data_IF_995046216736
#
_entry.id   IF_995046216736
#
_cell.length_a   1.000
_cell.length_b   1.000
_cell.length_c   1.000
_cell.angle_alpha   90.00
_cell.angle_beta   90.00
_cell.angle_gamma   90.00
#
_symmetry.space_group_name_H-M   'P 1'
#
loop_
_entity.id
_entity.type
_entity.pdbx_description
1 polymer ?
#
# COMPACT_ATOMS: atom_id res chain seq x y z
N UNK A 1 0.13 17.00 10.64
CA UNK A 1 1.21 18.20 10.09
C UNK A 1 1.08 18.45 9.07
N UNK A 2 1.89 17.28 8.17
CA UNK A 2 2.02 17.31 6.85
C UNK A 2 1.16 17.32 5.88
N UNK A 3 -0.18 17.17 6.27
CA UNK A 3 -1.13 16.79 5.22
C UNK A 3 -2.08 18.37 4.98
N UNK A 4 -1.71 19.39 6.23
CA UNK A 4 -1.90 20.57 6.43
C UNK A 4 -0.87 21.61 5.96
N UNK A 5 0.24 21.49 5.92
CA UNK A 5 1.03 22.20 4.73
C UNK A 5 0.59 21.51 4.17
N UNK A 6 0.55 20.74 3.10
CA UNK A 6 0.56 20.01 1.94
C UNK A 6 -0.76 20.42 1.04
N UNK A 7 -1.95 21.44 2.11
CA UNK A 7 -2.78 21.68 2.04
C UNK A 7 -2.50 23.35 1.37
N UNK A 8 -1.88 24.39 2.65
CA UNK A 8 -1.78 25.58 1.79
C UNK A 8 -0.63 25.65 1.06
N UNK A 9 0.56 24.75 0.76
CA UNK A 9 1.51 25.06 -0.23
C UNK A 9 1.04 24.31 -1.59
N UNK A 10 1.50 25.04 -2.72
CA UNK A 10 1.36 24.27 -3.89
C UNK A 10 2.15 23.00 -4.05
N UNK A 11 2.00 22.12 -2.93
CA UNK A 11 3.13 20.50 -3.43
C UNK A 11 2.48 19.51 -4.69
N UNK A 12 1.52 20.29 -4.81
CA UNK A 12 0.67 19.49 -6.50
C UNK A 12 2.30 19.57 -7.45
N UNK A 13 3.28 20.27 -7.74
CA UNK A 13 3.90 20.77 -8.25
C UNK A 13 5.50 19.77 -7.85
N UNK A 14 5.73 19.77 -6.87
CA UNK A 14 6.61 19.13 -5.80
C UNK A 14 6.79 17.73 -5.92
N UNK A 15 5.37 17.34 -5.68
CA UNK A 15 4.81 15.91 -5.36
C UNK A 15 4.77 15.39 -6.85
N UNK A 16 4.34 15.64 -7.78
CA UNK A 16 4.32 15.26 -9.10
C UNK A 16 5.86 15.30 -9.52
N UNK A 17 6.36 15.81 -9.37
CA UNK A 17 8.14 16.02 -10.02
C UNK A 17 8.72 14.45 -9.05
N UNK A 18 8.46 14.38 -7.68
CA UNK A 18 8.59 13.35 -6.76
C UNK A 18 8.57 12.17 -7.22
N UNK A 19 7.43 11.68 -7.20
CA UNK A 19 5.97 10.47 -7.15
C UNK A 19 6.75 9.61 -8.04
N UNK A 20 7.65 10.23 -9.60
CA UNK A 20 7.98 8.67 -10.16
C UNK A 20 9.58 8.37 -9.70
N UNK A 21 10.25 9.31 -9.00
CA UNK A 21 11.57 9.04 -8.43
C UNK A 21 11.45 7.67 -7.23
N UNK A 22 10.01 7.92 -6.78
CA UNK A 22 9.44 6.80 -5.36
C UNK A 22 9.22 5.85 -6.33
N UNK A 23 8.29 5.88 -7.49
CA UNK A 23 8.25 4.45 -8.01
C UNK A 23 9.10 3.73 -8.62
N UNK A 24 10.11 4.70 -9.05
CA UNK A 24 11.14 4.13 -9.61
C UNK A 24 12.36 3.13 -8.34
N UNK A 25 12.25 3.65 -7.40
CA UNK A 25 13.22 3.55 -5.90
C UNK A 25 12.08 1.96 -5.63
N UNK A 26 10.93 2.08 -5.48
CA UNK A 26 9.87 0.74 -5.03
C UNK A 26 9.72 -0.29 -6.31
N UNK A 27 10.01 0.06 -7.43
CA UNK A 27 10.40 -0.74 -8.51
C UNK A 27 12.07 -1.61 -8.38
N UNK A 28 12.89 -0.32 -7.97
CA UNK A 28 13.96 -1.25 -7.92
C UNK A 28 14.18 -1.90 -6.60
N UNK A 29 13.57 -2.03 -5.87
CA UNK A 29 13.54 -2.17 -4.04
C UNK A 29 12.73 -3.83 -5.03
N UNK A 30 11.54 -3.83 -4.93
CA UNK A 30 11.22 -4.81 -5.75
C UNK A 30 12.02 -5.87 -6.24
N UNK A 31 12.35 -5.55 -7.48
CA UNK A 31 13.32 -6.41 -8.86
C UNK A 31 14.36 -7.08 -7.49
N UNK A 32 15.36 -6.31 -6.57
CA UNK A 32 16.39 -6.64 -5.77
C UNK A 32 15.81 -7.76 -4.81
N UNK A 33 14.39 -7.51 -4.53
CA UNK A 33 14.45 -8.31 -3.71
C UNK A 33 13.50 -9.89 -4.08
N UNK A 34 12.77 -9.58 -5.13
CA UNK A 34 12.59 -10.53 -6.12
C UNK A 34 14.09 -11.58 -6.75
N UNK A 35 15.22 -10.75 -7.04
CA UNK A 35 16.49 -11.41 -7.24
C UNK A 35 16.85 -12.09 -5.35
N UNK A 36 17.17 -11.21 -5.43
CA UNK A 36 17.24 -12.00 -3.64
C UNK A 36 16.94 -13.17 -3.06
N UNK A 37 15.82 -13.23 -3.59
CA UNK A 37 14.88 -14.44 -3.23
C UNK A 37 15.33 -15.64 -4.06
N UNK A 38 15.24 -15.30 -5.34
CA UNK A 38 15.70 -16.36 -6.55
C UNK A 38 17.30 -16.69 -5.91
N UNK A 39 18.15 -15.85 -6.02
CA UNK A 39 19.52 -16.21 -5.79
C UNK A 39 19.79 -16.70 -4.65
N UNK A 40 19.68 -16.22 -3.34
CA UNK A 40 20.18 -16.66 -2.06
C UNK A 40 19.94 -17.93 -2.05
N UNK A 41 18.56 -18.90 -2.77
CA UNK A 41 18.36 -19.75 -2.57
C UNK A 41 17.66 -19.87 -1.39
N UNK A 42 16.70 -18.90 -0.68
CA UNK A 42 16.11 -18.80 0.14
C UNK A 42 14.66 -19.90 -0.07
N UNK A 43 14.55 -21.36 0.56
CA UNK A 43 13.28 -22.02 0.07
C UNK A 43 11.53 -21.38 -0.09
N UNK A 44 11.25 -20.83 -1.41
CA UNK A 44 9.89 -20.72 -1.36
C UNK A 44 9.03 -21.01 -0.15
N UNK A 45 8.01 -19.99 0.23
CA UNK A 45 7.32 -20.42 1.37
C UNK A 45 7.38 -21.56 2.67
N UNK A 46 9.02 -21.34 2.72
CA UNK A 46 9.53 -21.74 4.15
C UNK A 46 8.91 -21.18 5.33
N UNK A 47 8.44 -19.78 5.52
CA UNK A 47 7.54 -19.43 6.62
C UNK A 47 6.36 -20.44 7.24
N UNK A 48 5.61 -20.80 5.92
CA UNK A 48 4.44 -21.43 5.96
C UNK A 48 4.68 -23.24 6.09
N UNK A 49 6.00 -23.44 6.29
CA UNK A 49 6.19 -25.07 5.97
C UNK A 49 6.18 -25.83 4.92
N UNK A 50 5.48 -24.61 3.56
CA UNK A 50 5.50 -25.70 2.63
C UNK A 50 6.48 -25.84 1.33
N UNK A 51 8.43 -26.74 2.06
CA UNK A 51 8.84 -25.94 1.48
C UNK A 51 8.55 -27.62 0.20
N UNK A 52 7.68 -28.60 0.69
CA UNK A 52 8.13 -29.77 -0.26
C UNK A 52 6.71 -29.77 -1.50
N UNK A 53 6.82 -28.64 -1.86
CA UNK A 53 5.46 -28.16 -2.44
C UNK A 53 4.25 -28.01 -2.15
N UNK A 54 3.09 -27.32 -2.99
CA UNK A 54 1.78 -27.01 -2.02
C UNK A 54 1.18 -27.78 -2.83
N UNK A 55 0.55 -28.59 -1.42
CA UNK A 55 -1.15 -29.39 -1.89
C UNK A 55 -2.31 -28.00 -2.16
N UNK A 56 -3.47 -29.00 -2.84
CA UNK A 56 -4.44 -27.95 -2.37
C UNK A 56 -5.74 -28.30 -1.57
N UNK A 57 -5.24 -28.98 -0.44
CA UNK A 57 -5.23 -29.07 0.68
C UNK A 57 -4.74 -27.81 1.57
N UNK A 58 -3.68 -27.21 1.23
CA UNK A 58 -2.87 -26.63 1.81
C UNK A 58 -3.94 -25.13 2.20
N UNK A 59 -4.28 -24.53 0.82
CA UNK A 59 -4.77 -23.47 0.58
C UNK A 59 -6.29 -23.53 1.75
N UNK A 60 -6.73 -24.18 1.94
CA UNK A 60 -8.01 -24.12 3.12
C UNK A 60 -7.21 -24.41 4.43
N UNK A 61 -5.62 -24.58 4.75
CA UNK A 61 -5.10 -24.85 5.77
C UNK A 61 -5.09 -22.94 6.58
N UNK A 62 -5.27 -23.00 7.99
CA UNK A 62 -4.99 -22.27 8.77
C UNK A 62 -3.34 -22.34 9.34
N UNK A 63 -2.41 -22.09 9.06
CA UNK A 63 -1.24 -21.85 9.03
C UNK A 63 -0.78 -20.92 10.29
N UNK A 64 -1.92 -20.66 11.00
CA UNK A 64 -1.24 -19.59 12.38
C UNK A 64 -0.96 -20.60 13.43
N UNK A 65 -0.19 -20.30 14.53
CA UNK A 65 0.37 -20.92 15.57
C UNK A 65 -1.02 -21.56 16.30
N UNK A 66 -0.87 -22.42 16.38
CA UNK A 66 -2.19 -23.40 17.29
C UNK A 66 -1.14 -23.21 19.34
N UNK A 67 -2.42 -22.21 19.62
CA UNK A 67 -1.97 -21.55 21.22
C UNK A 67 -2.28 -20.20 20.72
N UNK A 68 -3.09 -19.21 20.63
CA UNK A 68 -3.81 -17.73 20.35
C UNK A 68 -5.16 -18.44 20.39
N UNK A 69 -5.64 -17.27 20.29
CA UNK A 69 -7.04 -16.51 19.54
C UNK A 69 -6.50 -16.71 17.87
N UNK A 70 -6.72 -18.25 17.57
CA UNK A 70 -6.53 -18.32 16.21
C UNK A 70 -7.86 -17.97 15.56
N UNK A 71 -7.76 -16.91 14.67
CA UNK A 71 -8.76 -16.54 13.97
C UNK A 71 -9.57 -17.44 12.36
N UNK A 72 -10.75 -17.47 12.71
CA UNK A 72 -10.89 -18.70 11.52
C UNK A 72 -10.38 -17.93 10.16
N UNK A 73 -10.10 -19.13 9.13
CA UNK A 73 -9.70 -18.39 7.94
C UNK A 73 -11.09 -18.11 7.19
N UNK A 74 -12.44 -18.69 7.45
CA UNK A 74 -13.47 -18.14 7.00
C UNK A 74 -14.37 -17.56 8.41
N UNK A 75 -14.60 -16.28 8.32
CA UNK A 75 -15.03 -15.40 6.70
C UNK A 75 -13.60 -14.37 6.80
N UNK A 76 -12.64 -14.49 7.73
CA UNK A 76 -11.64 -13.37 7.62
C UNK A 76 -10.96 -13.31 5.90
N UNK A 77 -10.98 -14.28 5.25
CA UNK A 77 -10.50 -14.14 3.36
C UNK A 77 -10.77 -13.71 3.02
N UNK A 78 -12.36 -13.47 3.13
CA UNK A 78 -13.05 -12.61 2.39
C UNK A 78 -12.86 -10.71 2.82
N UNK A 79 -12.46 -10.80 3.95
CA UNK A 79 -12.50 -9.24 4.77
C UNK A 79 -11.00 -8.47 4.02
N UNK A 80 -9.84 -9.72 3.72
CA UNK A 80 -8.29 -9.57 3.20
C UNK A 80 -8.88 -9.17 1.90
N UNK A 81 -9.88 -10.56 0.68
CA UNK A 81 -10.08 -10.03 -1.09
C UNK A 81 -10.90 -8.85 -0.89
N UNK A 82 -11.78 -8.37 -0.05
CA UNK A 82 -12.78 -7.70 -0.15
C UNK A 82 -11.27 -5.91 0.03
N UNK A 83 -10.82 -6.09 0.98
CA UNK A 83 -9.64 -4.80 1.50
C UNK A 83 -9.39 -4.67 -0.09
N UNK A 84 -8.43 -5.72 -1.06
CA UNK A 84 -7.53 -5.69 -1.86
C UNK A 84 -8.86 -4.68 -3.45
N UNK A 85 -9.84 -5.90 -3.63
CA UNK A 85 -10.96 -5.35 -4.63
C UNK A 85 -11.90 -4.35 -4.86
N UNK A 86 -12.17 -3.89 -3.17
CA UNK A 86 -13.19 -3.25 -3.24
C UNK A 86 -12.57 -2.10 -2.22
N UNK A 87 -10.96 -1.54 -2.72
CA UNK A 87 -10.44 -0.66 -1.78
C UNK A 87 -11.07 1.15 -2.01
N UNK A 88 -11.41 1.81 -0.99
CA UNK A 88 -12.02 2.73 -1.19
C UNK A 88 -10.94 3.85 -1.68
N UNK A 89 -8.97 3.55 -1.95
CA UNK A 89 -8.60 4.07 -2.52
C UNK A 89 -8.74 4.04 -4.20
N UNK A 90 -9.39 2.52 -4.41
CA UNK A 90 -9.41 2.61 -5.70
C UNK A 90 -10.65 3.70 -6.70
N UNK A 91 -11.61 3.36 -5.47
CA UNK A 91 -13.04 4.22 -5.76
C UNK A 91 -12.64 5.36 -6.06
N UNK A 92 -11.88 6.12 -4.77
CA UNK A 92 -12.26 7.64 -4.95
C UNK A 92 -10.98 8.40 -5.93
N UNK A 93 -9.92 6.80 -6.16
CA UNK A 93 -8.92 7.56 -7.67
C UNK A 93 -9.28 7.69 -8.69
N UNK A 94 -10.14 6.37 -9.15
CA UNK A 94 -10.43 6.02 -10.46
C UNK A 94 -11.64 7.33 -11.04
N UNK A 95 -12.46 7.66 -10.30
CA UNK A 95 -12.98 8.88 -11.07
C UNK A 95 -11.85 9.67 -11.51
N UNK A 96 -10.92 10.45 -10.71
CA UNK A 96 -10.09 11.38 -10.76
C UNK A 96 -9.34 10.92 -11.90
N UNK A 97 -8.53 9.73 -12.10
CA UNK A 97 -8.13 9.50 -13.08
C UNK A 97 -8.56 9.51 -14.28
N UNK A 98 -9.68 9.16 -14.63
CA UNK A 98 -10.77 8.75 -15.54
C UNK A 98 -11.03 10.59 -16.17
N UNK A 99 -11.11 11.22 -15.49
CA UNK A 99 -11.31 12.88 -15.37
C UNK A 99 -9.77 13.49 -16.33
N UNK A 100 -8.88 12.95 -15.77
CA UNK A 100 -7.77 13.59 -16.29
C UNK A 100 -6.63 12.58 -17.82
N UNK A 101 -7.56 11.65 -18.19
CA UNK A 101 -7.80 10.62 -19.03
C UNK A 101 -7.87 11.30 -20.27
N UNK A 102 -6.87 12.29 -21.36
CA UNK A 102 -7.11 12.44 -22.53
C UNK A 102 -7.79 11.62 -23.96
N UNK A 103 -7.46 10.08 -23.91
CA UNK A 103 -7.78 9.35 -25.23
C UNK A 103 -8.24 7.71 -24.43
N UNK A 104 -9.37 7.88 -25.27
CA UNK A 104 -10.06 6.50 -23.93
C UNK A 104 -9.16 5.11 -24.84
N UNK A 105 -8.63 5.70 -25.17
CA UNK A 105 -7.43 3.97 -26.07
C UNK A 105 -6.63 3.97 -24.87
N UNK A 106 -6.29 4.97 -24.18
CA UNK A 106 -5.51 4.72 -23.17
C UNK A 106 -5.87 4.78 -21.06
N UNK A 107 -7.04 4.38 -21.56
CA UNK A 107 -8.00 3.63 -20.44
C UNK A 107 -7.93 2.23 -19.85
N UNK A 108 -7.32 1.71 -21.01
CA UNK A 108 -6.96 0.10 -20.49
C UNK A 108 -5.82 -0.04 -20.30
N UNK A 109 -4.80 0.32 -20.63
CA UNK A 109 -3.51 0.35 -20.57
C UNK A 109 -3.01 1.07 -18.56
N UNK A 110 -4.00 2.08 -18.36
CA UNK A 110 -3.98 3.29 -17.21
C UNK A 110 -4.47 2.43 -16.45
N UNK A 111 -5.93 1.57 -16.19
CA UNK A 111 -6.75 0.94 -14.98
C UNK A 111 -6.30 -0.04 -15.21
N UNK A 112 -6.65 -0.69 -16.37
CA UNK A 112 -6.57 -2.40 -15.93
C UNK A 112 -4.85 -2.90 -16.19
N UNK A 113 -3.86 -2.07 -16.60
CA UNK A 113 -2.50 -2.55 -16.88
C UNK A 113 -2.08 -2.09 -15.26
N UNK A 114 -2.40 -0.89 -14.49
CA UNK A 114 -2.01 -0.72 -13.42
C UNK A 114 -2.21 -1.43 -12.13
N UNK A 115 -3.09 -1.91 -12.40
CA UNK A 115 -4.18 -3.25 -11.44
C UNK A 115 -3.32 -4.36 -11.71
N UNK A 116 -3.07 -5.01 -13.22
CA UNK A 116 -1.97 -5.97 -13.19
C UNK A 116 -0.67 -5.55 -12.42
N UNK A 117 -0.38 -4.84 -12.79
CA UNK A 117 1.33 -4.45 -11.81
C UNK A 117 1.52 -4.17 -10.30
N UNK A 118 0.21 -3.25 -10.21
CA UNK A 118 0.32 -3.28 -8.82
C UNK A 118 0.44 -4.94 -8.03
N UNK A 119 -1.35 -6.01 -8.54
CA UNK A 119 -0.79 -7.37 -8.64
C UNK A 119 0.48 -8.02 -8.15
N UNK A 120 0.89 -7.60 -9.43
CA UNK A 120 1.99 -8.30 -9.59
C UNK A 120 3.40 -8.24 -8.62
N UNK A 121 3.60 -7.05 -8.65
CA UNK A 121 4.19 -6.20 -7.12
C UNK A 121 3.64 -7.01 -5.84
N UNK A 122 2.48 -6.61 -5.12
CA UNK A 122 1.79 -6.92 -4.22
C UNK A 122 1.98 -8.63 -4.10
N UNK A 123 2.12 -9.76 -5.00
CA UNK A 123 2.72 -10.83 -5.27
C UNK A 123 3.74 -11.39 -4.65
N UNK A 124 4.71 -10.53 -5.52
CA UNK A 124 6.02 -10.25 -5.27
C UNK A 124 6.46 -10.39 -3.52
N UNK A 125 6.06 -9.05 -3.16
CA UNK A 125 6.37 -8.67 -1.54
C UNK A 125 5.92 -10.02 -0.53
N UNK A 126 4.44 -10.44 -0.95
CA UNK A 126 3.88 -11.38 -0.12
C UNK A 126 4.94 -12.39 -0.10
N UNK A 127 5.51 -12.57 -1.32
CA UNK A 127 6.35 -14.35 -1.31
C UNK A 127 7.53 -13.73 -0.58
N UNK A 128 7.79 -12.58 -0.90
CA UNK A 128 9.35 -12.04 0.22
C UNK A 128 8.94 -12.43 1.88
N UNK A 129 7.40 -12.12 2.23
CA UNK A 129 7.09 -12.29 3.89
C UNK A 129 6.82 -13.22 3.91
N UNK A 130 6.28 -14.32 3.35
CA UNK A 130 6.11 -16.11 3.88
C UNK A 130 7.46 -16.83 3.77
N UNK A 131 8.41 -16.11 2.50
CA UNK A 131 9.72 -17.15 2.72
C UNK A 131 11.08 -16.66 3.13
N UNK A 132 10.80 -15.33 3.71
CA UNK A 132 11.67 -14.68 4.52
C UNK A 132 12.08 -15.50 5.82
N UNK A 133 11.47 -15.98 6.20
CA UNK A 133 11.39 -16.37 7.99
C UNK A 133 11.84 -17.82 8.10
N UNK A 134 12.28 -18.59 8.86
CA UNK A 134 12.38 -19.87 9.58
C UNK A 134 10.87 -20.53 9.41
N UNK A 135 10.26 -19.71 10.27
CA UNK A 135 8.92 -20.07 10.76
C UNK A 135 7.71 -19.16 11.17
N UNK A 136 6.15 -18.97 11.16
CA UNK A 136 5.45 -18.55 11.26
C UNK A 136 5.46 -17.61 12.86
N UNK A 137 5.88 -18.49 13.71
CA UNK A 137 6.04 -17.27 14.85
C UNK A 137 7.18 -16.48 15.45
N UNK A 138 8.19 -17.12 14.34
CA UNK A 138 9.45 -15.98 14.56
C UNK A 138 8.69 -14.38 13.37
N UNK A 139 7.96 -14.80 12.36
CA UNK A 139 7.19 -13.85 12.06
C UNK A 139 5.97 -12.72 12.18
N UNK A 140 5.45 -13.95 13.23
CA UNK A 140 4.39 -13.13 14.20
C UNK A 140 5.02 -12.17 15.41
N UNK A 141 6.20 -12.82 15.83
CA UNK A 141 7.37 -12.36 16.82
C UNK A 141 7.65 -10.81 16.67
N UNK A 142 8.23 -10.84 15.29
CA UNK A 142 8.79 -9.86 14.80
C UNK A 142 7.88 -8.49 14.47
N UNK A 143 6.62 -9.33 13.97
CA UNK A 143 5.28 -8.28 13.64
C UNK A 143 4.85 -7.65 14.99
N UNK A 144 4.70 -8.42 16.26
CA UNK A 144 4.18 -7.80 17.67
C UNK A 144 5.47 -7.08 18.51
N UNK A 145 7.01 -7.01 18.25
CA UNK A 145 7.80 -6.49 18.94
C UNK A 145 7.89 -5.11 17.81
N UNK A 146 7.90 -5.00 16.79
CA UNK A 146 8.66 -4.32 15.88
C UNK A 146 7.66 -3.59 14.86
N UNK A 147 6.47 -3.92 14.96
CA UNK A 147 5.59 -3.63 13.55
C UNK A 147 5.56 -4.62 11.96
N UNK A 148 4.86 -4.43 11.32
CA UNK A 148 5.39 -4.77 9.86
C UNK A 148 6.20 -4.02 9.13
N UNK A 149 7.05 -3.04 9.39
CA UNK A 149 7.92 -2.61 8.96
C UNK A 149 8.85 -3.33 9.35
N UNK A 150 9.38 -3.39 10.22
CA UNK A 150 10.83 -4.30 10.46
C UNK A 150 11.03 -5.44 9.78
N UNK A 151 10.14 -6.34 9.10
CA UNK A 151 9.68 -7.42 8.13
C UNK A 151 10.27 -6.92 7.25
N UNK A 152 10.03 -5.56 6.31
CA UNK A 152 10.60 -4.86 5.36
C UNK A 152 12.11 -4.48 5.33
N UNK A 153 12.41 -4.02 6.43
CA UNK A 153 13.67 -3.94 6.80
C UNK A 153 14.69 -4.95 6.62
N UNK A 154 14.07 -5.70 7.80
CA UNK A 154 15.22 -7.30 8.07
C UNK A 154 15.35 -8.11 6.42
N UNK A 155 14.22 -8.60 5.57
CA UNK A 155 14.19 -8.54 4.33
C UNK A 155 14.87 -7.72 3.52
N UNK A 156 14.64 -6.89 3.23
CA UNK A 156 15.63 -5.55 2.66
C UNK A 156 17.24 -5.43 2.85
N UNK A 157 17.38 -5.56 4.27
CA UNK A 157 19.20 -5.70 4.83
C UNK A 157 19.37 -7.03 4.39
N UNK A 158 19.07 -8.10 4.78
CA UNK A 158 19.23 -9.43 4.27
C UNK A 158 19.44 -9.37 2.70
N UNK A 159 18.91 -8.85 2.11
CA UNK A 159 18.74 -9.38 0.76
C UNK A 159 19.64 -8.72 -0.11
N UNK A 160 19.52 -7.19 0.44
CA UNK A 160 20.05 -6.04 -0.25
C UNK A 160 21.04 -5.34 0.11
N UNK A 161 21.67 -5.85 1.54
CA UNK A 161 22.53 -5.32 2.57
C UNK A 161 22.20 -4.14 3.07
N UNK A 162 23.25 -2.99 3.57
CA UNK A 162 22.76 -1.47 3.96
C UNK A 162 22.27 -0.74 3.08
N UNK A 163 22.63 -1.04 1.65
CA UNK A 163 21.99 -0.28 1.05
C UNK A 163 20.42 -0.45 0.58
N UNK A 164 19.65 -1.88 0.53
CA UNK A 164 18.62 -2.01 1.02
C UNK A 164 18.06 -1.79 2.14
N UNK A 165 18.41 -1.70 3.00
CA UNK A 165 18.11 -1.32 4.36
C UNK A 165 17.73 0.09 4.47
N UNK A 166 18.47 0.94 3.82
CA UNK A 166 17.82 2.66 3.80
C UNK A 166 16.73 2.70 2.64
N UNK A 167 16.93 1.79 1.99
CA UNK A 167 15.96 2.08 0.90
C UNK A 167 14.56 1.78 1.27
N UNK A 168 14.55 0.53 2.67
CA UNK A 168 13.85 -0.09 3.24
C UNK A 168 13.26 1.11 3.77
N UNK A 169 13.91 1.86 4.66
CA UNK A 169 13.08 2.96 5.48
C UNK A 169 12.73 4.17 4.88
N UNK A 170 13.49 4.54 3.93
CA UNK A 170 12.87 5.54 2.67
C UNK A 170 11.47 5.22 2.34
N UNK A 171 11.12 4.07 1.70
CA UNK A 171 10.08 3.42 1.72
C UNK A 171 9.25 3.31 2.38
N UNK A 172 9.17 3.24 3.40
CA UNK A 172 8.82 2.67 4.79
C UNK A 172 7.73 3.99 5.40
N UNK A 173 8.80 4.91 5.36
CA UNK A 173 7.99 6.75 5.22
C UNK A 173 7.48 7.19 4.26
N UNK A 174 7.86 7.00 3.35
CA UNK A 174 7.52 7.80 1.80
C UNK A 174 6.46 7.01 1.82
N UNK A 175 5.78 6.17 1.34
CA UNK A 175 4.54 5.24 1.43
C UNK A 175 3.40 5.46 1.99
N UNK A 176 3.43 5.71 3.16
CA UNK A 176 2.38 6.41 3.88
C UNK A 176 2.08 7.57 4.09
N UNK A 177 3.08 8.74 3.64
CA UNK A 177 2.99 9.63 3.04
C UNK A 177 2.29 9.93 2.12
N UNK A 178 2.66 9.36 0.89
CA UNK A 178 1.97 9.53 -0.30
C UNK A 178 0.37 9.05 -0.45
N UNK A 179 0.20 8.07 -0.29
CA UNK A 179 -0.99 7.34 -0.11
C UNK A 179 -1.92 8.35 0.96
N UNK A 180 -1.64 8.71 1.89
CA UNK A 180 -2.35 9.78 2.71
C UNK A 180 -2.70 10.92 2.60
N UNK A 181 -1.72 11.72 1.60
CA UNK A 181 -2.03 12.84 0.75
C UNK A 181 -3.17 12.49 -0.19
N UNK A 182 -3.06 11.33 -1.11
CA UNK A 182 -3.97 11.45 -2.30
C UNK A 182 -5.05 10.76 -1.85
N UNK A 183 -5.16 9.70 -0.66
CA UNK A 183 -6.48 9.51 -0.14
C UNK A 183 -7.68 10.36 0.71
N UNK A 184 -6.48 12.02 1.58
CA UNK A 184 -7.51 13.08 2.27
C UNK A 184 -7.68 14.01 0.80
N UNK A 185 -6.62 14.40 -0.16
CA UNK A 185 -7.31 15.11 -0.91
C UNK A 185 -8.63 14.26 -1.79
N UNK A 186 -8.36 13.06 -1.96
CA UNK A 186 -9.62 12.72 -3.23
C UNK A 186 -10.88 12.87 -1.96
N UNK A 187 -10.71 12.35 -0.59
CA UNK A 187 -12.04 12.89 -0.04
C UNK A 187 -12.40 14.35 0.10
N UNK A 188 -11.88 14.86 -0.11
CA UNK A 188 -11.61 16.73 -0.07
C UNK A 188 -12.69 16.94 -0.62
N UNK A 189 -12.29 16.39 -1.87
CA UNK A 189 -12.80 16.52 -3.57
C UNK A 189 -14.54 16.20 -3.61
N UNK A 190 -14.64 14.75 -2.62
CA UNK A 190 -15.93 14.20 -2.97
C UNK A 190 -16.63 14.99 -2.05
N UNK A 191 -15.99 15.34 -0.97
CA UNK A 191 -16.87 16.34 0.14
C UNK A 191 -17.27 17.90 -0.21
N UNK A 192 -16.32 18.35 -1.07
CA UNK A 192 -16.65 19.52 -1.79
C UNK A 192 -17.62 19.42 -3.27
N UNK A 193 -17.31 18.29 -3.44
CA UNK A 193 -18.87 17.75 -4.86
C UNK A 193 -19.90 17.72 -4.37
N UNK A 194 -20.12 17.09 -3.15
CA UNK A 194 -21.03 16.63 -3.03
C UNK A 194 -22.19 18.14 -1.99
N UNK A 195 -21.29 19.12 -1.25
CA UNK A 195 -21.83 20.07 -0.73
C UNK A 195 -22.25 20.87 -1.96
N UNK A 196 -21.63 21.21 -3.18
CA UNK A 196 -21.83 22.12 -3.85
C UNK A 196 -23.35 21.39 -5.17
N UNK A 197 -23.55 19.82 -4.94
CA UNK A 197 -24.42 19.42 -5.44
C UNK A 197 -25.93 19.31 -4.22
N UNK A 198 -25.77 19.81 -3.37
CA UNK A 198 -26.43 20.51 -1.93
C UNK A 198 -26.52 22.15 -2.06
N UNK A 199 -26.06 22.98 -3.08
CA UNK A 199 -26.18 24.48 -3.27
C UNK A 199 -25.27 24.85 -2.36
N UNK A 200 -23.87 24.13 -1.40
CA UNK A 200 -23.47 24.65 -0.83
C UNK A 200 -22.16 24.94 -1.17
N UNK A 201 -21.85 26.73 -1.50
CA UNK A 201 -20.60 26.97 -2.64
C UNK A 201 -19.50 26.53 -2.23
N UNK A 202 -19.18 25.37 -2.12
CA UNK A 202 -17.82 24.60 -1.75
C UNK A 202 -16.71 24.93 -2.72
N UNK A 203 -16.37 25.85 -3.26
CA UNK A 203 -15.45 26.35 -4.84
C UNK A 203 -13.89 25.92 -3.79
N UNK A 204 -13.39 24.90 -4.07
CA UNK A 204 -11.93 24.53 -3.59
C UNK A 204 -10.28 25.48 -4.55
N UNK A 205 -11.00 26.46 -5.07
CA UNK A 205 -10.14 27.37 -5.25
C UNK A 205 -9.83 28.46 -3.93
N UNK A 206 -10.42 28.87 -3.35
CA UNK A 206 -11.20 29.62 -2.51
C UNK A 206 -9.87 28.84 -0.89
N UNK A 207 -9.10 29.18 -0.56
CA UNK A 207 -8.31 28.74 0.59
C UNK A 207 -9.35 28.32 1.55
N UNK A 208 -9.68 29.27 2.15
CA UNK A 208 -10.84 28.96 3.45
C UNK A 208 -11.77 28.16 3.30
N UNK A 209 -12.92 27.56 2.09
CA UNK A 209 -13.23 26.68 1.46
C UNK A 209 -12.67 25.83 1.76
N UNK A 210 -11.33 25.53 0.65
CA UNK A 210 -10.72 24.62 1.07
C UNK A 210 -10.23 23.66 2.39
N UNK A 211 -9.77 24.75 3.40
CA UNK A 211 -9.71 24.77 5.08
C UNK A 211 -10.44 24.10 5.72
N UNK A 212 -11.92 24.72 5.86
CA UNK A 212 -13.06 24.48 5.90
C UNK A 212 -13.47 22.90 6.08
N UNK A 213 -12.99 21.92 4.75
CA UNK A 213 -12.93 20.92 4.54
C UNK A 213 -11.99 20.32 5.24
N UNK A 214 -10.67 20.54 4.91
CA UNK A 214 -9.36 19.95 5.41
C UNK A 214 -9.16 19.67 6.86
N UNK A 215 -9.57 20.70 7.75
CA UNK A 215 -9.48 20.81 9.30
C UNK A 215 -10.24 19.84 9.65
N UNK A 216 -11.56 19.41 9.43
CA UNK A 216 -12.39 18.46 10.19
C UNK A 216 -12.08 16.86 9.68
N UNK A 217 -11.95 16.84 8.47
CA UNK A 217 -11.00 15.77 7.73
C UNK A 217 -10.11 14.98 8.05
N UNK A 218 -8.55 16.24 8.43
CA UNK A 218 -7.65 15.48 8.99
C UNK A 218 -8.23 15.19 11.11
N UNK A 219 -8.97 15.99 12.02
CA UNK A 219 -9.30 15.55 13.01
C UNK A 219 -10.33 14.02 13.21
N UNK A 220 -11.16 13.99 12.39
CA UNK A 220 -11.22 12.37 12.12
C UNK A 220 -10.43 11.27 11.81
N UNK A 221 -9.66 11.52 10.69
CA UNK A 221 -7.92 10.80 10.37
C UNK A 221 -7.11 10.41 11.22
N UNK A 222 -6.97 11.04 12.39
CA UNK A 222 -6.32 11.24 13.94
C UNK A 222 -6.58 10.44 14.91
N UNK A 223 -8.18 10.25 14.95
CA UNK A 223 -8.94 9.83 16.42
C UNK A 223 -9.02 9.14 15.68
#
# INVERSE_FOLDING_TARGET
>A
MYYIIATLLPIDKIIGRIYPLFGALLMFMTAGMLFGLLFEGIPLFQTVGLQNGVSLSDFFTNFQPKGGNVLPIWPLIFVTITCGAISGFHATQTPMMARCTENEREARFIFYGAMITEGVIALIWCMVGISFYPDVQVLQETIKTGTPSKVVYDAAMSMLGTFGGILAVLGVVVLPITSGDTAFRAARLQIAEFLNSYGLNADQRNLMKRLMITVPLFVVGVT
#
